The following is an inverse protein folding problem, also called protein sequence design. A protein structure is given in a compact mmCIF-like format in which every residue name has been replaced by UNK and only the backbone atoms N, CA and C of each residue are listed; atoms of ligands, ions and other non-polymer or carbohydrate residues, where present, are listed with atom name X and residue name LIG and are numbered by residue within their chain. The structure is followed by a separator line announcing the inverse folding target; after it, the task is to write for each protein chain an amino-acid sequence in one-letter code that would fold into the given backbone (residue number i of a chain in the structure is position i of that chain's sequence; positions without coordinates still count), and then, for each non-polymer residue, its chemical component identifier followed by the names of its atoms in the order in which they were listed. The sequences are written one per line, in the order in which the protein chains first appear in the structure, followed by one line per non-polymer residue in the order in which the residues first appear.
data_IF_095554656534
#
_entry.id   IF_095554656534
#
_cell.length_a   1.000
_cell.length_b   1.000
_cell.length_c   1.000
_cell.angle_alpha   90.00
_cell.angle_beta   90.00
_cell.angle_gamma   90.00
#
_symmetry.space_group_name_H-M   'P 1'
#
loop_
_entity.id
_entity.type
_entity.pdbx_description
1 polymer ?
#
# COMPACT_ATOMS: atom_id res chain seq x y z
N UNK A 1 -11.91 -42.16 -14.09
CA UNK A 1 -10.82 -41.47 -12.77
C UNK A 1 -11.29 -40.36 -13.13
N UNK A 2 -11.28 -39.50 -14.37
CA UNK A 2 -11.47 -38.16 -14.87
C UNK A 2 -12.65 -37.21 -14.09
N UNK A 3 -13.73 -37.73 -14.24
CA UNK A 3 -14.96 -37.72 -14.27
C UNK A 3 -14.74 -36.62 -12.33
N UNK A 4 -14.51 -37.67 -11.36
CA UNK A 4 -14.29 -37.29 -10.12
C UNK A 4 -13.49 -35.99 -9.33
N UNK A 5 -12.24 -36.17 -10.26
CA UNK A 5 -11.15 -35.10 -9.84
C UNK A 5 -12.41 -33.60 -10.79
N UNK A 6 -13.25 -34.29 -11.62
CA UNK A 6 -13.58 -32.68 -12.43
C UNK A 6 -15.03 -31.67 -11.47
N UNK A 7 -15.52 -32.83 -10.69
CA UNK A 7 -16.45 -32.63 -9.51
C UNK A 7 -15.91 -31.67 -8.68
N UNK A 8 -15.00 -32.25 -8.13
CA UNK A 8 -14.18 -31.74 -6.79
C UNK A 8 -13.75 -30.22 -7.17
N UNK A 9 -13.15 -30.17 -8.40
CA UNK A 9 -12.82 -28.54 -8.92
C UNK A 9 -13.66 -27.74 -9.12
N UNK A 10 -15.09 -28.13 -9.29
CA UNK A 10 -16.36 -27.43 -9.30
C UNK A 10 -17.18 -27.21 -7.91
N UNK A 11 -16.26 -27.39 -6.90
CA UNK A 11 -16.97 -26.80 -5.53
C UNK A 11 -16.53 -25.19 -5.21
N UNK A 12 -17.47 -24.63 -4.54
CA UNK A 12 -17.70 -23.12 -4.68
C UNK A 12 -16.74 -22.72 -3.71
N UNK A 13 -15.54 -22.55 -3.97
CA UNK A 13 -14.59 -22.19 -2.59
C UNK A 13 -12.84 -22.12 -3.08
N UNK A 14 -12.47 -21.07 -2.81
CA UNK A 14 -11.33 -20.46 -3.15
C UNK A 14 -10.46 -21.67 -2.20
N UNK A 15 -9.16 -22.23 -3.11
CA UNK A 15 -8.64 -21.96 -4.33
C UNK A 15 -8.77 -22.98 -5.71
N UNK A 16 -9.85 -23.40 -5.21
CA UNK A 16 -10.85 -24.39 -6.81
C UNK A 16 -11.07 -23.44 -7.37
N UNK A 17 -11.05 -24.18 -8.85
CA UNK A 17 -11.70 -23.69 -9.94
C UNK A 17 -13.33 -23.03 -9.99
N UNK A 18 -13.69 -23.68 -9.23
CA UNK A 18 -15.45 -23.34 -8.88
C UNK A 18 -15.35 -21.99 -7.95
N UNK A 19 -14.33 -21.68 -7.07
CA UNK A 19 -14.41 -20.54 -6.01
C UNK A 19 -13.98 -19.82 -7.36
N UNK A 20 -13.30 -19.36 -8.52
CA UNK A 20 -12.96 -18.57 -9.48
C UNK A 20 -14.37 -17.80 -10.07
N UNK A 21 -14.99 -19.19 -10.53
CA UNK A 21 -16.61 -19.23 -11.01
C UNK A 21 -17.25 -18.29 -10.14
N UNK A 22 -17.21 -18.79 -8.76
CA UNK A 22 -18.41 -18.44 -7.72
C UNK A 22 -17.60 -16.84 -7.66
N UNK A 23 -16.57 -16.37 -7.25
CA UNK A 23 -16.36 -15.02 -7.29
C UNK A 23 -16.30 -14.19 -8.80
N UNK A 24 -16.53 -14.93 -9.85
CA UNK A 24 -16.91 -14.22 -10.76
C UNK A 24 -18.21 -13.50 -11.07
N UNK A 25 -19.09 -15.24 -10.76
CA UNK A 25 -20.72 -14.76 -10.63
C UNK A 25 -21.14 -13.43 -9.13
N UNK A 26 -20.41 -13.61 -8.45
CA UNK A 26 -21.27 -12.96 -7.27
C UNK A 26 -20.05 -11.56 -7.62
N UNK A 27 -19.43 -10.82 -8.44
CA UNK A 27 -18.84 -9.80 -8.92
C UNK A 27 -19.49 -9.08 -9.99
N UNK A 28 -20.00 -10.05 -10.94
CA UNK A 28 -21.07 -9.58 -12.17
C UNK A 28 -22.63 -9.12 -11.42
N UNK A 29 -22.59 -9.94 -10.26
CA UNK A 29 -24.28 -9.62 -9.05
C UNK A 29 -24.17 -8.08 -8.74
N UNK A 30 -22.82 -8.17 -7.78
CA UNK A 30 -22.26 -7.02 -6.89
C UNK A 30 -22.04 -5.71 -7.39
N UNK A 31 -20.85 -5.80 -8.56
CA UNK A 31 -20.30 -5.14 -8.95
C UNK A 31 -18.95 -4.76 -8.54
N UNK A 32 -19.14 -4.92 -7.25
CA UNK A 32 -17.76 -5.19 -6.36
C UNK A 32 -17.04 -6.65 -6.06
N UNK A 33 -15.39 -6.09 -6.18
CA UNK A 33 -14.35 -7.80 -6.88
C UNK A 33 -14.24 -7.34 -4.93
N UNK A 34 -14.03 -7.30 -4.55
CA UNK A 34 -13.85 -7.16 -3.01
C UNK A 34 -14.82 -8.32 -1.98
N UNK A 35 -16.41 -7.88 -2.35
CA UNK A 35 -17.36 -8.95 -1.95
C UNK A 35 -16.99 -9.99 -2.50
N UNK A 36 -16.86 -9.88 -4.07
CA UNK A 36 -17.05 -11.44 -4.37
C UNK A 36 -15.88 -11.98 -4.01
N UNK A 37 -14.79 -11.64 -3.58
CA UNK A 37 -13.66 -12.34 -3.15
C UNK A 37 -13.91 -12.82 -1.60
N UNK A 38 -14.36 -11.92 -0.87
CA UNK A 38 -14.55 -11.80 0.23
C UNK A 38 -15.59 -13.35 0.74
N UNK A 39 -16.88 -13.25 -0.31
CA UNK A 39 -17.85 -14.33 -0.41
C UNK A 39 -17.23 -15.96 -1.02
N UNK A 40 -16.45 -15.66 -1.70
CA UNK A 40 -14.98 -16.96 -2.19
C UNK A 40 -14.29 -17.43 -1.11
N UNK A 41 -13.96 -16.24 -0.89
CA UNK A 41 -12.89 -17.24 0.56
C UNK A 41 -13.47 -17.71 1.60
N UNK A 42 -14.88 -17.39 1.89
CA UNK A 42 -15.52 -18.06 3.07
C UNK A 42 -16.46 -18.90 2.45
N UNK A 43 -16.60 -19.40 1.18
CA UNK A 43 -17.33 -20.59 0.76
C UNK A 43 -15.96 -21.58 1.18
N UNK A 44 -14.54 -21.29 0.93
CA UNK A 44 -13.35 -22.29 0.85
C UNK A 44 -13.72 -22.78 2.23
N UNK A 45 -13.41 -21.28 3.13
CA UNK A 45 -13.92 -21.84 4.65
C UNK A 45 -14.75 -22.81 5.21
N UNK A 46 -15.84 -22.48 4.83
CA UNK A 46 -17.40 -23.66 4.65
C UNK A 46 -16.77 -24.76 4.28
N UNK A 47 -15.96 -24.97 3.16
CA UNK A 47 -15.72 -26.30 2.55
C UNK A 47 -14.78 -27.17 3.33
N UNK A 48 -13.63 -26.38 3.72
CA UNK A 48 -12.92 -26.85 5.28
C UNK A 48 -13.63 -27.25 6.03
N UNK A 49 -14.50 -26.97 6.85
CA UNK A 49 -15.11 -27.08 7.79
C UNK A 49 -16.05 -28.59 7.91
N UNK A 50 -16.53 -28.39 6.54
CA UNK A 50 -17.13 -29.50 6.11
C UNK A 50 -16.27 -31.04 6.02
N UNK A 51 -15.08 -30.72 5.22
CA UNK A 51 -14.05 -31.74 4.84
C UNK A 51 -13.44 -32.30 6.31
N UNK A 52 -13.39 -31.71 7.49
CA UNK A 52 -12.75 -31.60 8.40
C UNK A 52 -14.03 -32.66 9.09
N UNK A 53 -15.11 -32.11 9.30
CA UNK A 53 -16.49 -32.62 9.99
C UNK A 53 -16.96 -34.48 9.11
N UNK A 54 -16.62 -34.32 7.73
CA UNK A 54 -16.47 -35.93 7.48
C UNK A 54 -15.70 -36.47 7.33
N UNK A 55 -14.20 -36.07 7.78
CA UNK A 55 -12.89 -36.69 7.96
C UNK A 55 -13.19 -37.12 9.66
N UNK A 56 -14.01 -36.55 10.81
CA UNK A 56 -14.04 -36.82 11.78
C UNK A 56 -15.27 -37.95 12.09
N UNK A 57 -16.71 -37.80 11.14
CA UNK A 57 -17.11 -38.25 11.40
C UNK A 57 -17.02 -40.17 10.89
N UNK A 58 -16.11 -40.17 9.53
CA UNK A 58 -16.04 -41.24 8.80
C UNK A 58 -15.35 -42.20 9.61
N UNK A 59 -14.15 -41.41 10.86
CA UNK A 59 -13.37 -42.03 11.67
C UNK A 59 -14.16 -42.83 12.71
N UNK A 60 -15.45 -42.13 12.99
CA UNK A 60 -16.21 -43.19 14.49
C UNK A 60 -16.88 -44.37 13.63
N UNK A 61 -16.65 -44.66 12.07
CA UNK A 61 -17.48 -46.18 11.68
C UNK A 61 -16.65 -47.32 11.98
N UNK A 62 -15.36 -47.37 12.65
CA UNK A 62 -14.66 -48.32 13.07
C UNK A 62 -13.64 -48.63 12.02
N UNK A 63 -13.43 -48.04 11.23
CA UNK A 63 -12.36 -48.81 9.71
C UNK A 63 -10.98 -47.47 10.34
N UNK A 64 -10.29 -48.75 10.57
CA UNK A 64 -9.01 -47.89 11.02
C UNK A 64 -8.63 -46.95 9.89
N UNK A 65 -7.77 -45.75 11.02
CA UNK A 65 -7.34 -44.46 10.10
C UNK A 65 -6.54 -45.02 8.83
N UNK A 66 -7.42 -44.98 7.50
CA UNK A 66 -7.22 -45.04 6.28
C UNK A 66 -6.47 -43.50 5.91
N UNK A 67 -5.63 -43.74 5.28
CA UNK A 67 -5.03 -42.83 4.20
C UNK A 67 -5.73 -41.87 3.68
N UNK A 68 -6.68 -42.30 3.43
CA UNK A 68 -8.30 -41.36 2.91
C UNK A 68 -8.36 -40.07 3.39
N UNK A 69 -9.02 -40.50 5.14
CA UNK A 69 -9.14 -39.38 6.06
C UNK A 69 -7.83 -38.39 6.17
N UNK A 70 -6.64 -38.66 6.45
CA UNK A 70 -5.25 -38.38 6.75
C UNK A 70 -5.38 -36.94 5.57
N UNK A 71 -5.46 -37.81 4.17
CA UNK A 71 -5.58 -36.87 3.02
C UNK A 71 -6.88 -35.49 2.57
N UNK A 72 -8.07 -36.20 3.76
CA UNK A 72 -8.99 -34.71 3.44
C UNK A 72 -8.65 -33.91 4.57
N UNK A 73 -7.94 -34.32 5.63
CA UNK A 73 -7.64 -33.43 6.64
C UNK A 73 -6.45 -32.74 5.91
N UNK A 74 -5.38 -32.69 5.61
CA UNK A 74 -4.28 -32.10 4.47
C UNK A 74 -5.32 -31.21 3.46
N UNK A 75 -6.19 -31.60 2.53
CA UNK A 75 -6.91 -31.23 2.01
C UNK A 75 -7.29 -29.92 2.75
N UNK A 76 -8.34 -30.07 3.81
CA UNK A 76 -8.81 -28.83 3.84
C UNK A 76 -8.09 -27.93 4.90
N UNK A 77 -7.05 -28.21 5.83
CA UNK A 77 -5.89 -27.12 6.42
C UNK A 77 -5.19 -26.70 4.65
N UNK A 78 -5.27 -26.63 3.50
CA UNK A 78 -4.91 -26.20 2.50
C UNK A 78 -5.64 -25.22 1.82
N UNK A 79 -7.10 -25.33 1.77
CA UNK A 79 -7.78 -24.64 1.36
C UNK A 79 -8.31 -23.65 2.43
N UNK A 80 -8.48 -23.88 3.70
CA UNK A 80 -8.09 -22.66 4.85
C UNK A 80 -7.70 -21.70 4.60
N UNK A 81 -5.90 -22.26 4.63
CA UNK A 81 -4.66 -21.35 4.73
C UNK A 81 -5.15 -20.77 3.27
N UNK A 82 -5.09 -21.13 2.00
CA UNK A 82 -5.24 -20.38 0.93
C UNK A 82 -6.71 -19.57 0.92
N UNK A 83 -7.81 -19.68 1.78
CA UNK A 83 -8.61 -18.83 1.79
C UNK A 83 -8.66 -17.74 3.01
N UNK A 84 -7.33 -17.84 3.98
CA UNK A 84 -6.68 -17.14 4.92
C UNK A 84 -6.25 -15.67 3.78
N UNK A 85 -5.29 -16.25 2.88
CA UNK A 85 -4.07 -15.44 2.40
C UNK A 85 -5.35 -14.61 1.53
N UNK A 86 -6.19 -15.36 0.47
CA UNK A 86 -7.09 -14.42 0.03
C UNK A 86 -7.66 -13.63 0.76
N UNK A 87 -8.58 -13.53 1.75
CA UNK A 87 -8.73 -12.46 2.46
C UNK A 87 -7.96 -11.51 2.62
N UNK A 88 -6.89 -11.96 3.41
CA UNK A 88 -5.69 -10.98 3.75
C UNK A 88 -5.41 -9.66 2.73
N UNK A 89 -5.03 -10.45 1.66
CA UNK A 89 -4.89 -9.91 -0.06
C UNK A 89 -5.99 -9.07 -0.05
N UNK A 90 -7.06 -9.37 -0.05
CA UNK A 90 -8.50 -8.34 -0.16
C UNK A 90 -8.61 -7.71 0.38
N UNK A 91 -7.97 -7.28 1.89
CA UNK A 91 -8.36 -6.27 2.93
C UNK A 91 -6.87 -5.37 2.21
N UNK A 92 -5.98 -5.46 2.07
CA UNK A 92 -4.90 -4.81 1.61
C UNK A 92 -5.25 -3.90 0.42
N UNK A 93 -6.12 -4.48 -0.38
CA UNK A 93 -6.41 -4.26 -1.69
C UNK A 93 -7.37 -2.74 -1.43
N UNK A 94 -8.28 -3.16 -0.19
CA UNK A 94 -9.40 -2.37 -0.24
C UNK A 94 -8.87 -1.32 0.55
N UNK A 95 -7.63 -1.65 1.54
CA UNK A 95 -7.22 -0.32 2.51
C UNK A 95 -6.33 0.80 1.29
N UNK A 96 -5.38 -0.22 0.28
CA UNK A 96 -4.83 0.94 -0.43
C UNK A 96 -5.26 1.85 -1.20
N UNK A 97 -6.43 1.85 -1.81
CA UNK A 97 -6.82 3.61 -2.30
C UNK A 97 -7.05 4.71 -1.43
N UNK A 98 -7.25 4.35 -0.18
CA UNK A 98 -7.51 5.46 1.25
C UNK A 98 -5.88 6.37 1.17
N UNK A 99 -4.62 5.15 0.92
CA UNK A 99 -3.32 6.01 0.60
C UNK A 99 -3.71 7.32 -0.52
N UNK A 100 -3.41 8.38 -0.31
CA UNK A 100 -3.29 9.30 -1.35
C UNK A 100 -2.15 10.49 -1.14
N UNK A 101 -1.47 10.91 -2.26
CA UNK A 101 0.10 11.56 -2.21
C UNK A 101 -1.11 13.01 -1.13
N UNK A 102 -2.14 13.63 -1.65
CA UNK A 102 -2.42 14.87 -0.79
C UNK A 102 -2.84 14.68 0.72
N UNK A 103 -3.09 13.25 1.03
CA UNK A 103 -3.01 13.25 2.40
C UNK A 103 -2.05 13.11 3.11
N UNK A 104 -0.91 12.65 2.59
CA UNK A 104 0.16 12.54 3.35
C UNK A 104 1.46 13.79 2.93
N UNK A 105 0.53 14.67 2.14
CA UNK A 105 1.34 15.84 1.50
C UNK A 105 1.70 16.80 2.92
N UNK A 106 3.40 17.24 3.13
CA UNK A 106 3.91 18.36 4.01
C UNK A 106 3.50 19.51 3.54
N UNK A 107 2.88 20.02 4.54
CA UNK A 107 3.15 21.61 4.02
C UNK A 107 4.34 21.97 3.65
N UNK A 108 4.39 22.67 2.65
CA UNK A 108 5.87 23.42 2.40
C UNK A 108 6.13 24.83 2.17
N UNK A 109 7.35 25.72 2.49
CA UNK A 109 7.19 27.39 2.08
C UNK A 109 8.57 27.40 1.07
N UNK A 110 8.14 28.33 -0.12
CA UNK A 110 9.24 28.53 -1.07
C UNK A 110 10.34 29.56 0.06
N UNK A 111 11.75 29.11 -0.77
CA UNK A 111 12.82 29.69 -0.19
C UNK A 111 13.74 29.73 -1.36
N UNK A 112 14.57 31.36 -0.72
CA UNK A 112 15.40 31.26 -1.74
C UNK A 112 16.67 30.32 -1.51
N UNK A 113 17.78 29.96 -2.09
CA UNK A 113 18.68 28.88 -2.12
C UNK A 113 19.80 30.03 -0.71
N UNK A 114 19.67 31.12 -1.06
CA UNK A 114 20.96 31.97 -0.38
C UNK A 114 20.45 31.95 0.79
N UNK A 115 19.17 32.24 1.33
CA UNK A 115 18.32 32.23 2.83
C UNK A 115 19.31 31.33 4.05
N UNK A 116 19.68 32.12 5.14
CA UNK A 116 19.71 31.25 5.91
C UNK A 116 19.32 30.21 6.74
N UNK A 117 19.61 28.76 6.75
CA UNK A 117 18.91 27.64 7.18
C UNK A 117 18.08 28.16 9.11
N UNK A 118 18.49 28.87 9.69
CA UNK A 118 17.80 29.39 11.14
C UNK A 118 16.54 30.52 10.34
N UNK A 119 17.28 30.95 9.61
CA UNK A 119 15.95 32.03 9.00
C UNK A 119 14.68 31.29 8.23
N UNK A 120 15.24 30.09 7.46
CA UNK A 120 14.20 29.39 6.91
C UNK A 120 13.28 28.65 7.65
N UNK A 121 14.53 27.44 8.53
CA UNK A 121 13.37 26.87 10.04
C UNK A 121 12.30 27.51 10.47
N UNK A 122 12.59 29.02 10.75
CA UNK A 122 12.13 30.14 11.48
C UNK A 122 10.84 30.39 10.96
N UNK A 123 10.89 30.60 9.57
CA UNK A 123 9.83 30.67 8.58
C UNK A 123 8.90 29.62 8.64
N UNK A 124 9.61 28.65 8.04
CA UNK A 124 8.69 27.40 8.47
C UNK A 124 7.83 26.77 9.59
N UNK A 125 8.36 26.98 10.65
CA UNK A 125 7.78 26.95 11.77
C UNK A 125 6.16 27.59 12.28
N UNK A 126 6.47 29.37 11.93
CA UNK A 126 5.71 30.39 11.82
C UNK A 126 4.73 29.58 10.77
N UNK A 127 4.94 29.41 9.40
CA UNK A 127 3.91 29.00 8.76
C UNK A 127 3.72 27.83 8.50
N UNK A 128 4.09 26.64 10.10
CA UNK A 128 3.47 25.28 10.42
C UNK A 128 3.82 24.37 9.55
N UNK A 129 4.80 25.11 8.33
CA UNK A 129 5.14 23.65 7.45
C UNK A 129 6.55 22.91 7.77
N UNK A 130 6.44 22.02 7.51
CA UNK A 130 7.00 21.08 7.63
C UNK A 130 8.63 20.42 6.15
N UNK A 131 8.30 21.05 5.49
CA UNK A 131 9.42 21.22 3.91
C UNK A 131 9.56 22.50 3.45
N UNK A 132 10.79 22.68 2.70
CA UNK A 132 11.58 23.37 2.22
C UNK A 132 11.24 23.59 1.47
N UNK A 133 11.41 24.44 -0.10
CA UNK A 133 11.35 24.27 -1.43
C UNK A 133 11.80 25.36 -2.07
N UNK A 134 13.25 24.99 -2.33
CA UNK A 134 13.88 26.29 -3.02
C UNK A 134 13.28 26.37 -4.86
N UNK A 135 13.36 27.58 -4.77
CA UNK A 135 12.56 28.44 -6.32
C UNK A 135 13.45 29.34 -6.30
N UNK A 136 13.37 29.55 -7.90
CA UNK A 136 13.81 31.03 -8.34
C UNK A 136 13.43 31.76 -8.16
N UNK A 137 13.94 32.53 -8.88
CA UNK A 137 13.21 34.30 -9.32
C UNK A 137 11.77 34.40 -10.00
N UNK A 138 11.61 33.33 -10.83
CA UNK A 138 10.47 32.97 -11.41
C UNK A 138 9.48 32.28 -10.34
N UNK A 139 10.05 32.09 -9.48
CA UNK A 139 9.23 31.33 -8.69
C UNK A 139 8.77 29.54 -8.70
N UNK A 140 10.10 29.00 -9.63
CA UNK A 140 9.63 27.69 -10.06
C UNK A 140 10.75 26.86 -8.96
N UNK A 141 10.06 25.88 -8.75
CA UNK A 141 11.03 24.95 -7.63
C UNK A 141 11.96 24.19 -8.35
N UNK A 142 13.06 24.55 -7.73
CA UNK A 142 14.42 24.15 -8.32
C UNK A 142 15.12 22.66 -7.49
N UNK A 143 14.79 23.00 -6.33
CA UNK A 143 15.70 21.68 -5.22
C UNK A 143 14.40 21.85 -3.72
N UNK A 144 14.71 20.59 -3.07
CA UNK A 144 13.69 20.26 -1.74
C UNK A 144 15.00 20.04 -1.28
N UNK A 145 14.68 20.66 0.45
CA UNK A 145 15.74 20.46 1.74
C UNK A 145 14.62 19.12 2.44
N UNK A 146 15.36 18.32 2.24
CA UNK A 146 14.97 17.50 3.37
C UNK A 146 14.89 17.49 5.00
N UNK A 147 13.93 17.44 5.58
CA UNK A 147 13.96 17.30 7.02
C UNK A 147 15.05 16.50 7.59
N UNK A 148 15.24 15.60 7.15
CA UNK A 148 17.01 14.76 7.69
C UNK A 148 17.81 15.75 7.97
N UNK A 149 18.40 16.51 6.79
CA UNK A 149 19.23 17.31 6.63
C UNK A 149 19.22 18.45 7.57
N UNK A 150 17.91 18.70 7.48
CA UNK A 150 17.50 20.29 8.80
C UNK A 150 18.10 20.12 9.91
N UNK A 151 17.70 18.47 10.35
CA UNK A 151 17.97 17.87 11.64
C UNK A 151 19.66 17.50 12.26
N UNK A 152 20.04 16.85 10.95
CA UNK A 152 21.50 16.64 10.58
C UNK A 152 22.27 18.07 11.33
N UNK A 153 21.86 19.18 10.89
CA UNK A 153 22.85 20.49 11.14
C UNK A 153 22.39 20.69 12.63
N UNK A 154 23.86 21.00 13.26
CA UNK A 154 23.76 21.73 15.20
C UNK A 154 22.64 22.93 14.70
N UNK A 155 22.28 23.61 15.95
CA UNK A 155 21.55 24.86 15.79
C UNK A 155 22.23 25.88 15.82
N UNK A 156 23.58 26.00 16.16
CA UNK A 156 24.46 26.48 15.77
C UNK A 156 25.26 27.26 15.20
N UNK A 157 25.07 26.11 14.22
CA UNK A 157 25.45 26.28 12.30
C UNK A 157 24.82 26.68 11.73
N UNK A 158 23.24 26.57 11.71
CA UNK A 158 22.64 27.04 11.05
C UNK A 158 22.30 28.43 10.65
N UNK A 159 22.46 29.61 11.41
CA UNK A 159 22.75 30.92 10.73
C UNK A 159 23.69 31.10 9.91
N UNK A 160 24.19 30.73 9.60
CA UNK A 160 25.80 30.72 9.01
C UNK A 160 25.72 29.18 7.34
N UNK A 161 24.85 28.66 7.69
CA UNK A 161 24.68 27.66 6.31
C UNK A 161 23.71 28.28 5.59
N UNK A 162 23.81 28.55 4.11
CA UNK A 162 22.52 28.74 3.37
C UNK A 162 22.20 27.22 3.23
N UNK A 163 20.30 27.67 2.87
CA UNK A 163 19.39 26.16 2.39
C UNK A 163 20.04 25.98 1.38
N UNK A 164 20.71 26.27 0.40
CA UNK A 164 20.81 25.84 -0.59
C UNK A 164 21.80 24.72 -0.89
N UNK A 165 23.02 24.45 0.11
CA UNK A 165 23.64 23.69 0.68
C UNK A 165 23.46 22.74 0.90
N UNK A 166 22.49 22.47 1.21
CA UNK A 166 21.30 21.13 2.21
C UNK A 166 20.49 20.52 1.12
N UNK A 167 20.30 21.49 0.14
CA UNK A 167 19.57 21.13 -0.82
C UNK A 167 19.71 19.66 -1.77
N UNK A 168 18.54 18.69 -2.76
CA UNK A 168 19.08 18.45 -3.50
C UNK A 168 18.16 18.62 -4.37
N UNK A 169 18.88 19.03 -5.62
CA UNK A 169 18.16 19.44 -7.10
C UNK A 169 17.04 18.24 -7.07
N UNK A 170 16.09 19.05 -7.49
CA UNK A 170 14.97 18.43 -8.55
C UNK A 170 15.31 17.72 -9.76
N UNK A 171 14.81 16.61 -9.64
CA UNK A 171 14.90 15.92 -11.43
C UNK A 171 13.18 15.96 -11.64
N UNK A 172 13.19 15.55 -13.16
CA UNK A 172 11.58 15.77 -13.11
C UNK A 172 10.85 14.30 -12.66
N UNK A 173 12.09 13.29 -12.20
CA UNK A 173 11.29 11.96 -11.53
C UNK A 173 11.08 12.01 -10.55
N UNK A 174 11.43 13.35 -9.58
CA UNK A 174 10.38 13.26 -7.96
C UNK A 174 9.83 14.31 -7.96
N UNK A 175 9.33 14.67 -9.66
CA UNK A 175 7.46 15.66 -9.13
C UNK A 175 6.58 15.02 -9.72
N UNK A 176 6.07 14.55 -8.41
CA UNK A 176 4.72 13.74 -8.83
C UNK A 176 3.59 14.40 -8.78
N UNK A 177 2.14 13.85 -9.02
CA UNK A 177 0.83 14.88 -9.15
C UNK A 177 0.92 14.69 -8.11
N UNK A 178 -0.28 15.23 -7.28
CA UNK A 178 -0.77 15.22 -5.99
C UNK A 178 -2.02 14.38 -6.11
N UNK A 179 -2.53 13.80 -6.78
CA UNK A 179 -3.95 13.45 -7.08
C UNK A 179 -3.25 11.75 -7.19
N UNK A 180 -2.32 11.18 -7.13
CA UNK A 180 -1.38 9.78 -6.94
C UNK A 180 -2.17 9.57 -6.10
N UNK A 181 -2.67 8.20 -6.04
CA UNK A 181 -2.95 7.34 -4.83
C UNK A 181 -2.66 5.89 -5.20
N UNK A 182 -2.97 4.90 -4.25
CA UNK A 182 -2.94 3.70 -3.44
C UNK A 182 -1.69 3.40 -4.77
N UNK A 183 -1.93 1.93 -5.46
CA UNK A 183 -0.73 1.34 -6.56
C UNK A 183 0.21 2.23 -7.09
N UNK A 184 -0.59 3.55 -7.84
CA UNK A 184 -0.18 4.29 -8.91
C UNK A 184 1.07 5.22 -8.20
N UNK A 185 0.73 5.94 -6.33
CA UNK A 185 1.56 6.31 -6.09
C UNK A 185 2.94 5.76 -5.82
N UNK A 186 2.74 4.30 -5.24
CA UNK A 186 3.86 3.19 -5.42
C UNK A 186 4.84 3.06 -6.37
N UNK A 187 4.02 2.67 -7.68
CA UNK A 187 4.88 2.87 -8.78
C UNK A 187 5.37 4.18 -9.50
N UNK A 188 4.99 4.72 -8.57
CA UNK A 188 5.80 6.48 -9.31
C UNK A 188 6.81 6.15 -8.25
N UNK A 189 7.02 6.12 -7.15
CA UNK A 189 7.93 6.38 -6.05
C UNK A 189 8.59 5.44 -6.00
N UNK A 190 8.34 4.21 -6.85
CA UNK A 190 9.10 2.83 -6.92
C UNK A 190 10.44 3.04 -7.93
N UNK A 191 9.90 3.64 -9.53
CA UNK A 191 10.64 3.87 -10.16
C UNK A 191 11.74 4.97 -10.65
N UNK A 192 11.40 6.51 -9.43
CA UNK A 192 12.40 6.99 -9.10
C UNK A 192 12.62 7.18 -7.51
N UNK A 193 13.43 6.11 -6.79
CA UNK A 193 13.64 6.05 -5.50
C UNK A 193 14.39 7.36 -4.92
N UNK A 194 13.53 8.28 -4.22
CA UNK A 194 14.10 9.28 -3.28
C UNK A 194 13.43 9.60 -1.86
N UNK A 195 14.01 10.33 -1.25
CA UNK A 195 13.48 10.41 -0.07
C UNK A 195 12.46 11.50 0.53
N UNK A 196 12.06 12.60 -0.36
CA UNK A 196 11.47 13.70 -0.54
C UNK A 196 10.73 13.46 -2.42
N UNK A 197 9.58 13.56 -2.32
CA UNK A 197 8.92 14.11 -3.89
C UNK A 197 8.63 15.47 -4.16
N UNK A 198 8.56 16.00 -4.62
CA UNK A 198 7.47 17.42 -4.83
C UNK A 198 6.32 17.32 -5.70
N UNK A 199 5.12 17.47 -4.77
CA UNK A 199 3.57 16.77 -5.00
C UNK A 199 3.28 18.76 -5.95
N UNK A 200 2.88 18.24 -7.08
CA UNK A 200 2.17 19.50 -8.10
C UNK A 200 0.74 18.75 -8.53
N UNK A 201 0.08 20.18 -8.35
CA UNK A 201 -1.45 20.37 -8.82
C UNK A 201 -1.78 19.89 -10.19
N UNK A 202 -2.59 19.62 -10.66
CA UNK A 202 -3.32 19.30 -12.83
C UNK A 202 -2.89 21.37 -13.07
N UNK A 203 -3.13 22.16 -11.97
CA UNK A 203 -2.50 23.41 -12.54
C UNK A 203 -1.13 23.55 -12.68
N UNK A 204 -0.31 23.10 -12.49
CA UNK A 204 1.02 23.62 -11.90
C UNK A 204 1.56 23.86 -11.06
N UNK A 205 0.40 24.07 -10.05
CA UNK A 205 1.04 24.65 -8.59
C UNK A 205 1.50 23.28 -7.98
N UNK A 206 2.85 23.89 -6.92
CA UNK A 206 3.20 23.30 -5.47
C UNK A 206 2.25 23.00 -4.78
N UNK A 207 2.03 21.89 -4.66
CA UNK A 207 0.83 20.99 -3.69
C UNK A 207 1.55 21.30 -2.14
N UNK A 208 3.09 20.54 -1.67
CA UNK A 208 3.57 19.91 -1.26
C UNK A 208 4.79 19.41 -1.34
N UNK A 209 4.99 18.65 -0.02
CA UNK A 209 6.49 17.93 -0.66
C UNK A 209 5.47 16.49 0.10
N UNK A 210 5.93 15.30 -0.31
CA UNK A 210 5.68 13.59 -0.14
C UNK A 210 7.19 13.28 0.72
N UNK A 211 6.99 13.40 2.02
CA UNK A 211 8.47 12.15 2.37
C UNK A 211 7.92 11.14 2.30
N UNK A 212 9.17 10.04 1.72
CA UNK A 212 9.09 8.56 2.11
C UNK A 212 8.74 7.88 2.95
N UNK A 213 9.11 8.82 4.19
CA UNK A 213 9.24 7.94 5.67
C UNK A 213 7.87 8.21 5.84
N UNK A 214 6.70 9.04 5.23
CA UNK A 214 5.39 9.54 6.28
C UNK A 214 4.60 7.96 4.81
N UNK A 215 5.41 7.96 3.81
CA UNK A 215 4.73 6.60 3.18
C UNK A 215 4.79 5.42 3.48
N UNK A 216 5.83 5.20 4.17
CA UNK A 216 6.48 3.25 4.66
C UNK A 216 5.34 3.55 6.29
N UNK A 217 5.30 4.71 6.74
CA UNK A 217 4.32 4.40 7.96
C UNK A 217 3.10 4.27 7.45
N UNK A 218 2.72 4.77 6.80
CA UNK A 218 1.53 4.83 6.30
C UNK A 218 0.81 3.14 5.39
N UNK A 219 1.79 3.01 5.09
CA UNK A 219 1.83 1.79 4.64
C UNK A 219 1.85 0.01 5.64
N UNK A 220 2.87 0.44 7.17
CA UNK A 220 2.96 -0.25 7.77
C UNK A 220 1.74 -0.09 8.79
N UNK A 221 0.73 0.44 9.13
CA UNK A 221 -0.20 0.84 9.48
C UNK A 221 -1.63 -0.15 8.44
N UNK A 222 -1.43 -0.42 7.17
CA UNK A 222 -2.15 -0.73 6.87
C UNK A 222 -2.43 -3.11 6.52
#
# INVERSE_FOLDING_TARGET
MLFRSGIFNLLPGLPLDGGRIFRAGVWKITGRQTIATFSAAWAGRVLAIVLVGLALFGQRSGSFISLYWLWLLVIAGFIWIQSTQAIKAARIRERLPAVSARTLARHDIPVSASLPLAEAVRRAQGAGARALVIVDHENTPTAVVSEASVQATPEERRPWIEVGSLARTLSPDMVLSADLTGLDLIKAVQLAPASEYLLIEPSGKVFGVLATADLDLAFAGV
#
